data_IF_594600664391
#
_entry.id   IF_594600664391
#
_cell.length_a   1.000
_cell.length_b   1.000
_cell.length_c   1.000
_cell.angle_alpha   90.00
_cell.angle_beta   90.00
_cell.angle_gamma   90.00
#
_symmetry.space_group_name_H-M   'P 1'
#
loop_
_entity.id
_entity.type
_entity.pdbx_description
1 polymer ?
#
# COMPACT_ATOMS: atom_id res chain seq x y z
N UNK A 1 -18.04 15.95 20.77
CA UNK A 1 -17.74 15.98 19.41
C UNK A 1 -16.17 15.62 19.71
N UNK A 2 -16.06 14.27 19.07
CA UNK A 2 -14.43 13.98 19.26
C UNK A 2 -14.18 14.09 17.41
N UNK A 3 -13.15 15.14 17.46
CA UNK A 3 -12.01 15.66 16.21
C UNK A 3 -11.38 14.44 16.67
N UNK A 4 -11.23 13.50 15.33
CA UNK A 4 -9.92 12.44 15.13
C UNK A 4 -9.56 13.44 14.41
N UNK A 5 -8.07 13.47 14.75
CA UNK A 5 -6.79 14.16 14.07
C UNK A 5 -6.07 12.91 13.13
N UNK A 6 -6.64 13.14 12.24
CA UNK A 6 -6.01 12.04 10.96
C UNK A 6 -4.62 12.40 11.12
N UNK A 7 -3.13 11.82 11.82
CA UNK A 7 -2.46 11.66 11.94
C UNK A 7 -1.83 10.90 10.18
N UNK A 8 -1.01 11.20 9.47
CA UNK A 8 -0.36 10.98 8.48
C UNK A 8 0.50 9.65 9.12
N UNK A 9 0.73 8.22 8.10
CA UNK A 9 1.67 6.90 8.42
C UNK A 9 2.85 7.72 9.05
N UNK A 10 3.69 8.80 8.53
CA UNK A 10 4.51 9.71 7.68
C UNK A 10 4.63 10.09 9.43
N UNK A 11 4.22 10.89 10.34
CA UNK A 11 3.64 11.78 11.28
C UNK A 11 4.07 10.63 12.38
N UNK A 12 3.35 9.78 12.47
CA UNK A 12 3.24 8.31 13.08
C UNK A 12 4.88 7.63 13.34
N UNK A 13 5.27 7.51 12.71
CA UNK A 13 7.07 7.19 12.38
C UNK A 13 7.73 8.38 12.90
N UNK A 14 7.88 9.52 12.68
CA UNK A 14 8.32 10.49 13.34
C UNK A 14 8.09 10.58 15.06
N UNK A 15 6.93 10.33 15.45
CA UNK A 15 6.67 10.30 17.12
C UNK A 15 7.16 9.53 17.37
N UNK A 16 7.22 7.82 16.96
CA UNK A 16 8.00 6.67 17.28
C UNK A 16 9.63 7.06 17.42
N UNK A 17 10.10 7.67 16.24
CA UNK A 17 11.74 7.73 16.48
C UNK A 17 11.54 8.43 17.71
N UNK A 18 11.11 9.90 17.78
CA UNK A 18 11.51 10.84 19.01
C UNK A 18 11.10 10.24 20.44
N UNK A 19 10.12 9.44 20.48
CA UNK A 19 9.61 8.84 21.55
C UNK A 19 10.53 7.68 22.00
N UNK A 20 11.72 7.03 21.18
CA UNK A 20 12.81 5.65 21.42
C UNK A 20 13.83 6.54 21.17
N UNK A 21 14.17 7.98 21.09
CA UNK A 21 15.42 8.84 21.42
C UNK A 21 15.20 9.29 22.51
N UNK A 22 14.21 9.54 23.34
CA UNK A 22 13.73 10.13 24.33
C UNK A 22 14.07 9.53 25.68
N UNK A 23 13.64 7.76 25.19
CA UNK A 23 13.92 6.87 26.13
C UNK A 23 14.78 6.17 26.40
N UNK A 24 15.93 6.59 25.17
CA UNK A 24 17.27 6.18 24.76
C UNK A 24 18.28 7.26 25.78
N UNK A 25 17.98 8.19 26.32
CA UNK A 25 18.45 9.47 26.16
C UNK A 25 18.51 9.64 28.26
N UNK A 26 17.55 8.53 28.74
CA UNK A 26 17.36 8.73 30.31
C UNK A 26 18.08 7.39 30.98
N UNK A 27 19.13 7.04 30.45
CA UNK A 27 19.64 5.92 30.92
C UNK A 27 21.11 5.96 31.36
N UNK A 28 21.65 7.53 31.65
CA UNK A 28 22.95 7.87 31.75
C UNK A 28 23.06 8.36 33.38
N UNK A 29 23.96 7.39 33.75
CA UNK A 29 24.69 7.19 35.31
C UNK A 29 23.47 6.93 36.26
N UNK A 30 23.99 6.06 36.97
CA UNK A 30 24.88 5.28 37.38
C UNK A 30 25.47 4.05 37.48
N UNK A 31 26.48 3.54 36.99
CA UNK A 31 27.04 1.63 37.03
C UNK A 31 28.17 1.26 37.49
N UNK A 32 28.54 1.96 38.79
CA UNK A 32 29.78 1.24 39.71
C UNK A 32 29.05 1.26 40.67
N UNK A 33 29.27 0.04 41.11
CA UNK A 33 29.02 -1.01 42.24
C UNK A 33 30.34 -0.89 42.90
N UNK A 34 29.76 0.14 44.30
CA UNK A 34 30.63 0.20 45.29
C UNK A 34 30.60 -1.00 45.75
N UNK A 35 32.17 -0.85 45.99
CA UNK A 35 32.63 -2.18 46.86
C UNK A 35 32.44 -1.97 48.15
N UNK A 36 32.20 -2.78 49.13
CA UNK A 36 31.46 -2.70 50.48
C UNK A 36 33.08 -2.78 51.32
N UNK A 37 33.70 -1.18 51.24
CA UNK A 37 34.47 -1.38 52.38
C UNK A 37 34.02 -1.03 54.02
N UNK A 38 34.51 -2.02 54.25
CA UNK A 38 34.49 -1.77 55.93
C UNK A 38 35.78 -1.22 57.30
N UNK A 39 35.57 0.12 58.08
CA UNK A 39 36.57 0.31 57.95
C UNK A 39 37.49 0.02 59.20
N UNK A 40 36.15 -0.96 60.14
CA UNK A 40 36.73 -1.44 61.56
C UNK A 40 36.35 -2.35 61.85
N UNK A 41 37.55 -3.49 61.99
CA UNK A 41 38.08 -4.54 62.31
C UNK A 41 37.89 -4.80 63.69
N UNK A 42 37.35 -6.28 63.82
CA UNK A 42 37.32 -5.85 65.54
C UNK A 42 37.77 -7.51 66.20
N UNK A 43 38.72 -7.40 67.07
CA UNK A 43 39.36 -8.61 67.84
C UNK A 43 38.51 -9.44 68.45
N UNK A 44 38.60 -11.23 68.53
CA UNK A 44 37.58 -11.25 69.77
C UNK A 44 38.37 -11.28 71.14
N UNK A 45 37.62 -10.74 72.34
CA UNK A 45 37.87 -11.02 73.49
C UNK A 45 38.33 -9.02 73.83
N UNK A 46 38.24 -8.49 73.09
CA UNK A 46 37.94 -6.74 72.99
C UNK A 46 37.35 -6.52 73.01
N UNK A 47 36.66 -5.20 73.55
CA UNK A 47 35.40 -4.64 73.47
C UNK A 47 35.44 -3.88 72.69
N UNK A 48 34.12 -3.87 71.51
CA UNK A 48 34.03 -3.35 70.05
C UNK A 48 33.48 -1.72 70.95
N UNK A 49 34.11 -0.50 70.49
CA UNK A 49 33.39 0.39 70.72
C UNK A 49 32.39 0.87 69.93
N UNK A 50 31.26 1.68 70.08
CA UNK A 50 29.74 1.36 69.22
C UNK A 50 30.27 2.09 68.14
N UNK A 51 31.04 3.56 68.51
CA UNK A 51 30.90 4.96 67.08
C UNK A 51 31.52 3.75 66.08
N UNK A 52 32.82 2.66 66.00
CA UNK A 52 32.95 2.24 64.94
C UNK A 52 32.05 0.94 64.66
N UNK A 53 31.48 0.36 65.41
CA UNK A 53 30.47 -0.97 64.74
C UNK A 53 29.56 -0.18 64.07
N UNK A 54 28.68 1.35 64.70
CA UNK A 54 27.94 1.79 63.97
C UNK A 54 28.61 2.58 62.17
N UNK A 55 29.74 2.65 62.48
CA UNK A 55 30.56 3.47 61.48
C UNK A 55 30.63 2.14 60.54
N UNK A 56 30.71 0.91 60.56
CA UNK A 56 30.73 0.14 59.37
C UNK A 56 29.35 -0.46 59.36
N UNK A 57 28.27 -0.47 60.30
CA UNK A 57 27.04 -0.53 59.75
C UNK A 57 26.24 0.41 58.53
N UNK A 58 27.08 1.72 59.02
CA UNK A 58 26.96 2.99 58.08
C UNK A 58 26.94 2.56 56.71
N UNK A 59 28.78 1.82 56.18
CA UNK A 59 29.29 1.85 55.14
C UNK A 59 28.16 0.43 54.31
N UNK A 60 28.04 -0.71 54.94
CA UNK A 60 27.40 -1.44 54.64
C UNK A 60 26.05 -1.07 54.13
N UNK A 61 25.34 -0.73 54.99
CA UNK A 61 23.41 0.38 54.49
C UNK A 61 24.14 1.06 53.21
N UNK A 62 25.39 1.94 52.69
CA UNK A 62 25.76 2.39 51.71
C UNK A 62 25.52 2.07 50.53
N UNK A 63 26.83 0.86 50.41
CA UNK A 63 26.66 0.08 49.38
C UNK A 63 25.39 -1.12 48.99
N UNK A 64 24.88 -1.27 49.75
CA UNK A 64 23.00 -2.08 50.01
C UNK A 64 22.46 -0.54 49.20
N UNK A 65 22.08 0.25 49.38
CA UNK A 65 21.19 1.19 49.10
C UNK A 65 21.94 1.78 47.36
N UNK A 66 23.23 2.00 46.96
CA UNK A 66 23.89 1.58 45.73
C UNK A 66 23.25 0.44 44.70
N UNK A 67 23.32 -0.63 45.25
CA UNK A 67 23.05 -1.77 44.08
C UNK A 67 21.73 -1.79 44.50
N UNK A 68 20.67 -1.57 45.10
CA UNK A 68 19.18 -1.30 45.39
C UNK A 68 18.69 -0.36 43.52
N UNK A 69 19.73 0.65 44.24
CA UNK A 69 19.59 1.99 42.89
C UNK A 69 19.75 1.01 41.63
N UNK A 70 20.71 0.42 41.38
CA UNK A 70 21.58 -0.51 40.40
C UNK A 70 20.65 -1.36 40.04
N UNK A 71 19.97 -2.00 40.93
CA UNK A 71 19.07 -3.14 40.54
C UNK A 71 17.51 -2.47 39.96
N UNK A 72 17.28 -1.47 40.37
CA UNK A 72 15.75 -0.48 39.83
C UNK A 72 16.41 -0.24 38.51
N UNK A 73 17.53 0.43 38.54
CA UNK A 73 17.92 1.19 36.95
C UNK A 73 18.31 -0.09 36.00
N UNK A 74 18.78 -1.51 36.26
CA UNK A 74 18.69 -2.55 35.23
C UNK A 74 17.13 -3.04 35.32
N UNK A 75 16.10 -2.81 36.20
CA UNK A 75 14.78 -3.56 35.72
C UNK A 75 14.36 -2.49 34.95
N UNK A 76 14.65 -0.94 35.31
CA UNK A 76 14.15 0.18 34.15
C UNK A 76 14.38 -0.02 32.52
N UNK A 77 15.66 -0.51 32.76
CA UNK A 77 16.58 -0.97 31.13
C UNK A 77 15.90 -2.37 30.44
N UNK A 78 15.62 -2.87 31.17
CA UNK A 78 14.90 -4.33 30.84
C UNK A 78 13.36 -3.88 30.68
N UNK A 79 12.67 -3.18 31.07
CA UNK A 79 11.44 -2.94 30.78
C UNK A 79 11.65 -2.20 29.46
N UNK A 80 12.46 -1.24 29.14
CA UNK A 80 12.70 -0.40 27.84
C UNK A 80 12.90 -1.51 26.87
N UNK A 81 13.78 -2.32 27.27
CA UNK A 81 14.34 -3.30 25.99
C UNK A 81 13.06 -4.20 25.66
N UNK A 82 12.17 -4.50 26.34
CA UNK A 82 10.69 -5.47 26.18
C UNK A 82 9.87 -4.32 25.18
N UNK A 83 9.44 -3.35 25.67
CA UNK A 83 9.33 -2.10 24.89
C UNK A 83 9.77 -2.18 23.77
N UNK A 84 11.04 -2.12 23.19
CA UNK A 84 11.89 -1.90 22.33
C UNK A 84 11.24 -3.10 21.69
N UNK A 85 11.33 -4.11 22.47
CA UNK A 85 11.27 -5.57 21.35
C UNK A 85 9.88 -6.10 20.79
N UNK A 86 8.76 -5.53 21.89
CA UNK A 86 7.39 -5.60 21.02
C UNK A 86 7.18 -4.75 19.87
N UNK A 87 7.63 -3.63 19.90
CA UNK A 87 7.31 -2.57 18.58
C UNK A 87 8.09 -3.49 17.32
N UNK A 88 9.25 -4.14 17.21
CA UNK A 88 10.23 -4.78 16.27
C UNK A 88 8.92 -5.50 15.62
N UNK A 89 8.77 -6.42 16.68
CA UNK A 89 7.99 -7.51 16.71
C UNK A 89 6.13 -7.22 15.68
N UNK A 90 5.72 -6.20 16.06
CA UNK A 90 4.61 -5.10 15.53
C UNK A 90 5.04 -5.20 14.02
N UNK A 91 6.19 -4.26 13.77
CA UNK A 91 6.79 -4.37 12.77
C UNK A 91 7.12 -5.49 11.66
N UNK A 92 7.83 -6.10 12.32
CA UNK A 92 7.65 -7.36 11.42
C UNK A 92 6.87 -8.08 11.03
N UNK A 93 5.60 -8.39 11.72
CA UNK A 93 4.34 -8.70 11.72
C UNK A 93 3.17 -7.72 10.92
N UNK A 94 4.30 -6.43 10.50
CA UNK A 94 3.38 -5.61 9.28
C UNK A 94 3.89 -5.47 8.12
N UNK A 95 5.31 -5.98 8.10
CA UNK A 95 6.24 -6.59 6.99
C UNK A 95 5.97 -7.68 6.17
N UNK A 96 5.68 -9.06 6.87
CA UNK A 96 5.00 -9.95 6.88
C UNK A 96 3.87 -9.99 6.34
N UNK A 97 2.92 -9.08 6.77
CA UNK A 97 1.55 -8.77 5.63
C UNK A 97 1.43 -8.07 3.99
N UNK A 98 2.74 -7.03 4.18
CA UNK A 98 2.90 -6.18 2.83
C UNK A 98 3.88 -7.28 1.85
N UNK A 99 4.35 -8.24 2.74
CA UNK A 99 5.36 -8.97 1.92
C UNK A 99 4.27 -10.01 1.30
N UNK A 100 3.19 -10.80 1.75
CA UNK A 100 2.13 -11.29 1.60
C UNK A 100 1.31 -10.68 0.12
N UNK A 101 0.89 -9.37 0.45
CA UNK A 101 0.48 -8.72 -0.21
C UNK A 101 0.61 -8.42 -1.66
N UNK A 102 2.26 -8.34 -1.59
CA UNK A 102 3.28 -8.11 -2.81
C UNK A 102 3.26 -9.48 -3.36
N UNK A 103 3.29 -10.65 -2.92
CA UNK A 103 3.28 -11.91 -3.38
C UNK A 103 2.50 -12.46 -3.86
N UNK A 104 1.53 -12.02 -3.65
CA UNK A 104 0.20 -12.26 -4.29
C UNK A 104 -0.56 -11.26 -5.14
N UNK A 105 0.44 -10.61 -5.34
CA UNK A 105 -0.41 -9.77 -6.59
C UNK A 105 0.09 -10.24 -8.28
N UNK A 106 -1.33 -10.53 -9.13
CA UNK A 106 -0.94 -11.00 -10.04
C UNK A 106 0.04 -10.48 -11.80
N UNK A 107 0.41 -9.22 -10.66
CA UNK A 107 1.13 -8.84 -12.16
C UNK A 107 2.83 -8.98 -12.03
N UNK A 108 3.22 -9.66 -10.62
CA UNK A 108 4.50 -10.36 -10.41
C UNK A 108 4.66 -11.54 -10.83
N UNK A 109 2.97 -12.50 -11.34
CA UNK A 109 3.32 -13.66 -12.03
C UNK A 109 2.98 -12.93 -13.69
N UNK A 110 3.50 -11.67 -14.23
CA UNK A 110 3.96 -12.02 -15.48
C UNK A 110 5.16 -11.19 -15.53
N UNK A 111 6.04 -11.65 -14.60
CA UNK A 111 7.75 -11.82 -15.14
C UNK A 111 8.12 -12.62 -16.00
N UNK A 112 9.02 -12.05 -16.99
CA UNK A 112 9.79 -12.93 -18.40
C UNK A 112 8.21 -12.63 -19.12
N UNK A 113 7.51 -12.59 -19.19
CA UNK A 113 6.29 -12.78 -20.26
C UNK A 113 5.77 -11.31 -20.64
N UNK A 114 5.81 -10.17 -19.86
CA UNK A 114 5.30 -8.75 -19.95
C UNK A 114 6.70 -8.20 -19.69
N UNK A 115 7.30 -7.50 -20.41
CA UNK A 115 8.91 -7.05 -20.38
C UNK A 115 8.94 -5.43 -20.43
N UNK A 116 8.96 -4.24 -19.82
CA UNK A 116 8.84 -2.80 -21.03
C UNK A 116 10.33 -2.98 -21.48
N UNK A 117 10.72 -2.45 -22.44
CA UNK A 117 11.63 -2.25 -23.59
C UNK A 117 11.87 -0.95 -24.37
N UNK A 118 13.05 -0.81 -24.90
CA UNK A 118 13.14 0.25 -25.58
C UNK A 118 13.05 0.29 -27.16
N UNK A 119 12.28 0.58 -27.62
CA UNK A 119 12.26 0.65 -29.58
C UNK A 119 13.55 0.86 -30.04
N UNK A 120 14.21 1.08 -31.59
CA UNK A 120 15.26 1.56 -32.13
C UNK A 120 14.89 2.95 -32.22
N UNK A 121 13.81 3.66 -32.08
CA UNK A 121 14.17 5.00 -31.84
C UNK A 121 13.90 5.22 -30.22
N UNK A 122 14.17 4.59 -29.11
CA UNK A 122 14.30 4.90 -27.70
C UNK A 122 13.16 5.09 -27.08
N UNK A 123 11.78 4.55 -27.69
CA UNK A 123 10.53 5.12 -27.22
C UNK A 123 10.60 3.18 -26.38
N UNK A 124 9.48 4.04 -24.85
CA UNK A 124 9.39 2.66 -24.07
C UNK A 124 8.37 1.55 -24.55
N UNK A 125 8.47 0.88 -24.98
CA UNK A 125 7.29 -0.28 -25.53
C UNK A 125 7.30 -1.64 -24.39
N UNK A 126 5.73 -1.54 -24.20
CA UNK A 126 5.28 -3.09 -23.49
C UNK A 126 5.45 -4.14 -24.29
N UNK A 127 6.28 -5.14 -24.19
CA UNK A 127 6.09 -6.04 -25.38
C UNK A 127 5.52 -7.63 -24.16
N UNK A 128 4.55 -7.77 -24.95
CA UNK A 128 4.16 -9.57 -24.31
C UNK A 128 4.94 -10.79 -25.06
N UNK A 129 5.59 -11.60 -24.47
CA UNK A 129 5.99 -13.15 -25.10
C UNK A 129 5.61 -14.06 -24.63
N UNK A 130 5.22 -14.89 -25.47
CA UNK A 130 4.88 -16.46 -24.90
C UNK A 130 3.30 -16.08 -24.28
N UNK A 131 2.58 -15.23 -24.02
CA UNK A 131 1.20 -15.45 -23.75
C UNK A 131 0.43 -14.68 -24.68
N UNK A 132 -0.92 -14.55 -24.34
CA UNK A 132 -2.07 -14.75 -24.88
C UNK A 132 -2.70 -13.14 -24.38
N UNK A 133 -2.67 -11.56 -25.37
CA UNK A 133 -3.38 -10.58 -24.26
C UNK A 133 -5.29 -10.46 -24.52
N UNK A 134 -6.06 -10.89 -23.79
CA UNK A 134 -6.77 -10.81 -23.88
C UNK A 134 -7.75 -9.45 -23.30
N UNK A 135 -8.67 -8.87 -23.61
CA UNK A 135 -9.56 -7.47 -22.75
C UNK A 135 -10.77 -8.17 -22.88
N UNK A 136 -10.80 -8.23 -21.56
CA UNK A 136 -12.50 -8.27 -20.88
C UNK A 136 -13.24 -7.10 -20.28
N UNK A 137 -14.32 -7.16 -20.54
CA UNK A 137 -15.45 -5.99 -19.67
C UNK A 137 -15.25 -6.31 -18.46
N UNK A 138 -15.24 -7.15 -17.74
CA UNK A 138 -15.09 -7.62 -16.27
C UNK A 138 -16.60 -7.71 -15.71
N UNK A 139 -17.27 -8.76 -16.73
CA UNK A 139 -18.47 -9.12 -16.22
C UNK A 139 -18.78 -10.31 -17.52
N UNK A 140 -18.85 -10.25 -18.37
CA UNK A 140 -19.17 -11.43 -19.31
C UNK A 140 -19.32 -10.88 -21.03
N UNK A 141 -18.96 -12.08 -21.83
CA UNK A 141 -18.77 -11.77 -23.34
C UNK A 141 -19.89 -11.31 -24.05
N UNK A 142 -21.24 -11.18 -23.06
CA UNK A 142 -22.40 -10.75 -24.02
C UNK A 142 -22.72 -9.30 -23.27
N UNK A 143 -22.71 -8.83 -21.81
CA UNK A 143 -23.04 -7.76 -21.54
C UNK A 143 -22.27 -6.44 -21.91
N UNK A 144 -22.71 -5.71 -22.14
CA UNK A 144 -22.28 -4.16 -22.48
C UNK A 144 -22.00 -2.94 -21.87
N UNK A 145 -20.74 -2.79 -21.63
CA UNK A 145 -21.34 -1.96 -20.38
C UNK A 145 -19.67 -0.39 -20.58
N UNK A 146 -19.46 -0.43 -21.76
CA UNK A 146 -18.16 0.26 -21.96
C UNK A 146 -16.88 -0.31 -21.96
N UNK A 147 -16.66 -1.21 -21.01
CA UNK A 147 -15.38 -1.53 -21.08
C UNK A 147 -14.81 -2.58 -21.60
N UNK A 148 -13.67 -3.19 -22.10
CA UNK A 148 -13.32 -4.40 -22.15
C UNK A 148 -12.40 -4.02 -23.79
N UNK A 149 -12.26 -2.58 -23.98
CA UNK A 149 -11.92 -2.40 -25.25
C UNK A 149 -9.89 -2.17 -25.08
N UNK A 150 -9.45 -2.24 -26.48
CA UNK A 150 -8.77 -2.20 -26.41
C UNK A 150 -8.23 -0.45 -27.37
N UNK A 151 -7.81 0.15 -26.90
CA UNK A 151 -7.71 1.38 -27.43
C UNK A 151 -5.81 1.62 -27.57
N UNK A 152 -5.55 1.94 -29.26
CA UNK A 152 -4.58 2.66 -29.44
C UNK A 152 -4.76 3.76 -30.03
N UNK A 153 -3.59 5.00 -29.64
CA UNK A 153 -3.55 6.28 -29.64
C UNK A 153 -4.72 6.99 -28.90
N UNK A 154 -5.24 8.58 -28.93
CA UNK A 154 -6.00 9.44 -28.24
C UNK A 154 -7.23 8.83 -28.09
N UNK A 155 -7.79 8.55 -27.08
CA UNK A 155 -9.23 8.49 -26.38
C UNK A 155 -10.19 9.74 -26.13
N UNK A 156 -9.69 11.06 -27.40
CA UNK A 156 -10.41 11.94 -27.25
C UNK A 156 -12.26 12.20 -27.30
N UNK A 157 -12.37 13.07 -27.16
CA UNK A 157 -14.03 13.12 -26.75
C UNK A 157 -13.74 13.81 -28.58
N UNK A 158 -15.02 13.22 -29.27
CA UNK A 158 -15.83 13.75 -30.58
C UNK A 158 -16.41 15.09 -30.28
N UNK A 159 -16.22 16.53 -30.95
CA UNK A 159 -16.62 17.51 -30.46
C UNK A 159 -17.29 18.21 -31.78
N UNK A 160 -17.42 17.28 -33.50
CA UNK A 160 -17.89 17.87 -34.51
C UNK A 160 -18.24 16.45 -35.11
N UNK A 161 -19.50 17.18 -36.35
CA UNK A 161 -19.90 15.75 -37.19
C UNK A 161 -21.33 15.75 -37.44
N UNK A 162 -21.35 14.87 -37.71
CA UNK A 162 -22.99 14.09 -37.46
C UNK A 162 -22.81 13.53 -36.34
N UNK A 163 -24.23 13.68 -35.67
CA UNK A 163 -24.23 12.89 -34.47
C UNK A 163 -24.79 11.49 -34.72
N UNK A 164 -24.60 10.47 -34.06
CA UNK A 164 -25.27 9.15 -34.25
C UNK A 164 -25.67 8.36 -32.84
N UNK A 165 -26.38 7.81 -32.95
CA UNK A 165 -26.86 6.88 -32.03
C UNK A 165 -26.07 5.91 -31.00
N UNK A 166 -26.51 5.88 -29.59
CA UNK A 166 -25.61 4.53 -28.98
C UNK A 166 -25.53 3.10 -28.75
N UNK A 167 -26.88 2.89 -29.51
CA UNK A 167 -27.16 1.95 -29.84
C UNK A 167 -26.73 1.04 -30.88
N UNK A 168 -26.77 2.10 -32.10
CA UNK A 168 -26.30 1.96 -33.57
C UNK A 168 -27.37 1.77 -34.59
N UNK A 169 -28.39 0.95 -34.51
CA UNK A 169 -29.62 0.80 -34.70
C UNK A 169 -30.56 1.64 -35.33
N UNK A 170 -30.70 3.05 -34.29
CA UNK A 170 -31.53 4.26 -35.14
C UNK A 170 -30.26 4.86 -35.83
N UNK A 171 -30.79 5.56 -36.70
CA UNK A 171 -30.69 6.26 -37.80
C UNK A 171 -31.24 7.52 -37.77
N UNK A 172 -32.41 7.68 -36.78
CA UNK A 172 -33.06 9.51 -36.27
C UNK A 172 -33.14 9.46 -34.34
N UNK A 173 -33.15 10.51 -34.69
CA UNK A 173 -32.85 11.27 -33.45
C UNK A 173 -34.12 10.73 -32.92
N UNK A 174 -35.32 10.76 -32.99
CA UNK A 174 -36.35 10.63 -32.26
C UNK A 174 -36.40 9.58 -31.88
N UNK A 175 -36.22 8.36 -33.19
CA UNK A 175 -36.01 6.64 -32.74
C UNK A 175 -34.94 6.19 -31.74
N UNK A 176 -33.88 7.27 -31.59
CA UNK A 176 -33.25 6.78 -30.53
C UNK A 176 -33.10 6.89 -29.67
N UNK A 177 -33.58 8.22 -29.51
CA UNK A 177 -34.09 8.82 -27.87
C UNK A 177 -35.31 8.31 -27.33
N UNK A 178 -36.29 8.34 -27.94
CA UNK A 178 -37.67 7.29 -27.63
C UNK A 178 -36.88 5.76 -27.42
N UNK A 179 -35.84 5.15 -27.88
CA UNK A 179 -35.68 3.66 -27.37
C UNK A 179 -34.92 4.05 -26.19
N UNK A 180 -34.51 5.40 -25.46
CA UNK A 180 -33.53 5.17 -24.03
C UNK A 180 -32.46 5.56 -24.48
N UNK A 181 -31.76 5.41 -26.14
CA UNK A 181 -30.65 6.03 -26.28
C UNK A 181 -29.82 7.35 -26.45
N UNK A 182 -28.81 7.44 -26.34
CA UNK A 182 -27.97 8.36 -26.53
C UNK A 182 -28.03 9.03 -27.96
N UNK A 183 -28.49 10.30 -28.27
CA UNK A 183 -27.97 10.64 -29.48
C UNK A 183 -27.02 11.66 -29.58
N UNK A 184 -25.78 11.71 -29.77
CA UNK A 184 -24.50 12.79 -29.47
C UNK A 184 -23.39 12.40 -30.79
N UNK A 185 -22.76 13.81 -30.67
CA UNK A 185 -21.84 13.44 -31.16
C UNK A 185 -20.18 12.45 -30.48
N UNK A 186 -20.29 12.44 -29.35
CA UNK A 186 -19.22 11.13 -28.86
C UNK A 186 -20.21 10.76 -27.73
N UNK A 187 -20.48 8.94 -27.46
CA UNK A 187 -20.83 8.02 -27.31
C UNK A 187 -19.97 6.95 -27.22
N UNK A 188 -19.50 6.38 -25.86
CA UNK A 188 -18.33 5.51 -25.93
C UNK A 188 -19.51 4.03 -25.40
N UNK A 189 -20.13 3.40 -25.15
CA UNK A 189 -21.24 2.55 -24.53
C UNK A 189 -20.73 1.31 -25.15
N UNK A 190 -19.74 0.79 -26.49
CA UNK A 190 -19.45 -0.48 -26.88
C UNK A 190 -18.46 -1.04 -26.50
N UNK A 191 -18.24 -2.62 -26.30
CA UNK A 191 -17.26 -3.35 -25.63
C UNK A 191 -16.71 -3.92 -26.71
N UNK A 192 -15.36 -4.87 -26.43
CA UNK A 192 -14.67 -5.14 -27.36
C UNK A 192 -14.20 -4.73 -28.84
N UNK A 193 -13.79 -3.83 -28.89
CA UNK A 193 -13.25 -2.79 -29.93
C UNK A 193 -11.91 -2.68 -29.89
N UNK A 194 -11.34 -2.84 -30.77
CA UNK A 194 -10.61 -2.58 -31.36
C UNK A 194 -10.20 -1.00 -32.25
N UNK A 195 -9.57 -0.16 -31.43
CA UNK A 195 -10.21 1.31 -31.82
C UNK A 195 -8.52 1.81 -32.18
N UNK A 196 -8.09 2.21 -33.52
CA UNK A 196 -7.13 3.05 -34.13
C UNK A 196 -7.25 4.40 -34.49
N UNK A 197 -6.51 5.38 -33.85
CA UNK A 197 -6.76 7.06 -34.67
C UNK A 197 -7.68 7.68 -33.81
N UNK A 198 -7.64 8.97 -34.27
CA UNK A 198 -8.83 10.27 -33.73
C UNK A 198 -10.02 9.84 -33.31
N UNK A 199 -11.14 10.31 -32.73
CA UNK A 199 -12.11 10.96 -32.66
C UNK A 199 -13.34 10.21 -33.17
N UNK A 200 -13.47 8.66 -32.64
CA UNK A 200 -13.70 7.67 -33.55
C UNK A 200 -15.11 7.22 -32.27
N UNK A 201 -16.18 6.87 -32.73
CA UNK A 201 -17.43 6.50 -32.45
C UNK A 201 -17.82 4.87 -32.30
N UNK A 202 -17.75 4.16 -31.22
CA UNK A 202 -18.14 2.72 -31.24
C UNK A 202 -19.64 2.24 -30.61
N UNK A 203 -20.35 1.53 -30.68
CA UNK A 203 -22.03 0.94 -30.47
C UNK A 203 -21.58 -0.57 -30.48
N UNK A 204 -22.58 -1.35 -29.36
CA UNK A 204 -22.52 -2.90 -29.83
C UNK A 204 -20.89 -3.82 -29.43
N UNK A 205 -20.67 -5.16 -30.00
CA UNK A 205 -19.11 -5.31 -29.57
C UNK A 205 -19.05 -5.75 -30.95
N UNK A 206 -17.39 -5.97 -31.07
CA UNK A 206 -16.68 -7.14 -32.09
C UNK A 206 -16.19 -6.24 -33.27
N UNK A 207 -16.17 -4.61 -33.08
CA UNK A 207 -15.97 -3.96 -34.36
C UNK A 207 -14.31 -3.69 -34.45
N UNK A 208 -13.63 -3.84 -35.46
CA UNK A 208 -12.70 -3.15 -35.92
C UNK A 208 -12.97 -1.91 -36.78
N UNK A 209 -12.06 -0.60 -36.13
CA UNK A 209 -12.07 0.69 -35.91
C UNK A 209 -10.77 1.80 -36.54
N UNK A 210 -10.67 2.07 -37.77
CA UNK A 210 -9.42 2.21 -38.11
C UNK A 210 -9.71 3.65 -39.00
N UNK A 211 -8.66 4.76 -38.61
CA UNK A 211 -8.87 6.06 -38.93
C UNK A 211 -9.31 7.76 -38.22
N UNK A 212 -10.01 8.26 -38.94
CA UNK A 212 -9.99 9.87 -38.27
C UNK A 212 -11.65 10.03 -38.72
N UNK A 213 -12.49 10.31 -37.71
CA UNK A 213 -14.05 10.95 -37.68
C UNK A 213 -15.21 9.02 -38.01
N UNK A 214 -14.41 7.78 -37.83
CA UNK A 214 -15.16 6.67 -37.89
C UNK A 214 -16.00 6.26 -37.14
N UNK A 215 -17.52 5.65 -37.44
CA UNK A 215 -18.21 5.30 -36.73
C UNK A 215 -18.33 3.70 -36.71
N UNK A 216 -18.27 2.76 -36.01
CA UNK A 216 -18.58 1.54 -36.39
C UNK A 216 -19.87 0.79 -35.39
N UNK A 217 -20.58 0.41 -36.30
CA UNK A 217 -22.31 0.27 -36.02
C UNK A 217 -21.75 -2.01 -36.36
N UNK A 218 -21.95 -2.48 -34.81
CA UNK A 218 -22.27 -3.62 -34.96
C UNK A 218 -23.62 -4.38 -35.25
N UNK A 219 -24.26 -4.89 -35.97
CA UNK A 219 -25.85 -5.60 -35.86
C UNK A 219 -25.41 -6.83 -36.03
N UNK A 220 -25.68 -8.04 -34.49
CA UNK A 220 -25.53 -9.25 -34.35
C UNK A 220 -26.84 -9.46 -34.29
N UNK A 221 -27.07 -9.93 -35.80
CA UNK A 221 -28.50 -11.22 -36.25
C UNK A 221 -28.56 -12.01 -34.90
N UNK A 222 -29.79 -12.23 -34.62
CA UNK A 222 -30.64 -13.30 -33.73
C UNK A 222 -30.87 -14.14 -34.62
N UNK A 223 -30.21 -15.37 -34.89
CA UNK A 223 -29.75 -16.34 -35.22
C UNK A 223 -31.62 -17.17 -34.71
N UNK A 224 -33.10 -17.18 -35.05
CA UNK A 224 -33.98 -17.64 -34.78
C UNK A 224 -33.92 -18.88 -35.40
N UNK A 225 -33.34 -20.29 -34.68
CA UNK A 225 -33.92 -21.62 -34.87
C UNK A 225 -35.19 -21.29 -34.66
N UNK A 226 -35.82 -21.75 -35.74
CA UNK A 226 -37.12 -22.21 -35.26
C UNK A 226 -37.37 -23.67 -35.55
N UNK A 227 -37.69 -23.95 -35.02
CA UNK A 227 -37.70 -25.90 -34.31
C UNK A 227 -38.59 -26.28 -35.53
#
# INVERSE_FOLDING_TARGET
>A
MFTLINISPVRMTLLVKALVMLSLSAISYSALAGTVTVPNSFSAGTPAVASQVNNNFAAVKTAVDDNDGRVAALEAGLVAMQASLDAANATIATLQTDLNTVQNNSVLALDGNLISTLDVNGFLTAQFTGINVQVVNGVDQTTINGLGNMIVGYNAPRNSGSLVCSDGQYTDQTACQGGGETWAFNHKTGSHNLVAGDRNNYSQTGGVVFGELNTSIGIMPMSVVAS
#
